data_IF_144932568937
#
_entry.id   IF_144932568937
#
_cell.length_a   1.000
_cell.length_b   1.000
_cell.length_c   1.000
_cell.angle_alpha   90.00
_cell.angle_beta   90.00
_cell.angle_gamma   90.00
#
_symmetry.space_group_name_H-M   'P 1'
#
loop_
_entity.id
_entity.type
_entity.pdbx_description
1 polymer ?
#
# COMPACT_ATOMS: atom_id res chain seq x y z
N UNK A 1 -4.22 4.80 -11.91
CA UNK A 1 -3.02 3.87 -12.35
C UNK A 1 -2.26 3.32 -10.75
N UNK A 2 -2.58 1.90 -10.60
CA UNK A 2 -2.18 1.85 -9.23
C UNK A 2 -0.09 1.43 -9.16
N UNK A 3 0.29 2.15 -9.37
CA UNK A 3 1.99 2.28 -9.64
C UNK A 3 2.74 2.02 -8.05
N UNK A 4 2.17 1.90 -7.09
CA UNK A 4 2.86 2.78 -6.28
C UNK A 4 2.74 0.74 -5.12
N UNK A 5 1.67 0.14 -5.53
CA UNK A 5 2.31 -1.40 -4.97
C UNK A 5 3.66 -2.02 -5.22
N UNK A 6 4.18 -1.89 -6.28
CA UNK A 6 5.15 -2.86 -6.83
C UNK A 6 6.67 -2.62 -6.26
N UNK A 7 7.01 -1.26 -5.70
CA UNK A 7 8.28 -1.07 -5.42
C UNK A 7 8.80 -0.50 -3.88
N UNK A 8 7.88 -1.09 -2.93
CA UNK A 8 8.09 -0.36 -1.47
C UNK A 8 9.09 -1.39 -0.62
N UNK A 9 10.30 -0.89 -0.23
CA UNK A 9 10.52 -2.22 1.23
C UNK A 9 9.90 -1.87 2.34
N UNK A 10 9.57 -3.06 3.13
CA UNK A 10 8.82 -3.06 4.34
C UNK A 10 9.29 -2.02 5.35
N UNK A 11 8.39 -1.38 6.23
CA UNK A 11 8.91 -0.50 7.09
C UNK A 11 9.30 0.83 6.71
N UNK A 12 9.37 0.87 5.18
CA UNK A 12 9.67 2.52 4.95
C UNK A 12 8.08 3.23 4.36
N UNK A 13 8.29 4.22 4.70
CA UNK A 13 7.42 5.37 4.48
C UNK A 13 7.42 5.71 2.42
N UNK A 14 6.47 5.07 1.52
CA UNK A 14 6.56 5.44 0.43
C UNK A 14 5.62 6.50 -0.03
N UNK A 15 5.99 7.59 0.15
CA UNK A 15 5.29 8.82 -0.61
C UNK A 15 4.83 8.70 -2.37
N UNK A 16 3.54 9.08 -1.85
CA UNK A 16 2.82 8.63 -3.23
C UNK A 16 1.92 10.04 -3.97
N UNK A 17 2.33 10.20 -5.07
CA UNK A 17 1.29 11.73 -5.54
C UNK A 17 0.23 11.32 -6.78
N UNK A 18 -1.22 12.05 -6.22
CA UNK A 18 -1.59 11.33 -7.68
C UNK A 18 -2.04 12.33 -9.05
N UNK A 19 -1.00 12.18 -9.67
CA UNK A 19 -1.01 12.71 -10.89
C UNK A 19 -2.12 13.72 -11.39
N UNK A 20 -3.27 13.38 -11.41
CA UNK A 20 -4.57 13.79 -11.83
C UNK A 20 -5.21 14.25 -10.92
N UNK A 21 -4.83 15.00 -9.49
CA UNK A 21 -5.81 15.28 -8.08
C UNK A 21 -4.78 15.80 -7.14
N UNK A 22 -5.37 16.57 -6.34
CA UNK A 22 -4.73 17.51 -5.39
C UNK A 22 -4.26 15.85 -4.14
N UNK A 23 -4.33 15.09 -4.45
CA UNK A 23 -3.96 13.66 -3.26
C UNK A 23 -2.92 13.17 -3.49
N UNK A 24 -2.06 13.60 -1.95
CA UNK A 24 -0.53 12.79 -1.37
C UNK A 24 -1.34 12.01 -0.57
N UNK A 25 -0.31 11.07 -0.60
CA UNK A 25 -0.10 10.07 0.60
C UNK A 25 1.03 9.69 1.15
N UNK A 26 1.13 8.32 1.77
CA UNK A 26 2.54 7.69 1.99
C UNK A 26 1.90 6.71 2.61
N UNK A 27 2.31 5.33 1.88
CA UNK A 27 1.93 3.95 2.23
C UNK A 27 3.13 3.36 3.09
N UNK A 28 2.92 2.93 4.65
CA UNK A 28 4.08 2.23 4.81
C UNK A 28 3.42 0.63 4.98
N UNK A 29 4.55 -0.03 4.01
CA UNK A 29 3.91 -1.36 4.30
C UNK A 29 4.50 -2.25 5.55
N UNK A 30 4.37 -2.89 6.65
CA UNK A 30 4.40 -4.08 7.35
C UNK A 30 5.08 -5.11 7.32
N UNK A 31 5.44 -5.69 8.24
CA UNK A 31 6.21 -7.11 7.97
C UNK A 31 5.44 -7.80 7.21
N UNK A 32 5.57 -8.71 6.43
CA UNK A 32 5.11 -10.22 5.55
C UNK A 32 4.94 -11.12 6.54
N UNK A 33 3.57 -12.10 6.40
CA UNK A 33 2.77 -12.59 6.96
C UNK A 33 2.46 -14.16 5.94
N UNK A 34 2.49 -15.30 6.26
CA UNK A 34 1.85 -16.35 5.30
C UNK A 34 0.55 -16.43 5.64
N UNK A 35 -0.40 -16.83 4.91
CA UNK A 35 -1.17 -17.15 5.10
C UNK A 35 -1.76 -18.24 4.26
N UNK A 36 -1.80 -19.07 4.70
CA UNK A 36 -1.72 -20.82 3.83
C UNK A 36 -0.34 -20.62 3.10
N UNK A 37 -0.37 -20.75 1.66
CA UNK A 37 0.58 -20.70 1.13
C UNK A 37 1.05 -19.02 0.39
N UNK A 38 0.29 -18.24 0.37
CA UNK A 38 -0.11 -17.07 0.14
C UNK A 38 1.43 -16.10 0.77
N UNK A 39 2.01 -15.05 0.04
CA UNK A 39 2.43 -14.35 1.03
C UNK A 39 2.14 -13.03 1.22
N UNK A 40 1.19 -12.73 2.46
CA UNK A 40 0.34 -11.68 2.74
C UNK A 40 1.58 -10.18 3.54
N UNK A 41 0.73 -9.03 3.14
CA UNK A 41 1.62 -7.80 3.42
C UNK A 41 0.57 -7.21 3.94
N UNK A 42 0.37 -6.50 5.35
CA UNK A 42 -0.46 -5.36 5.53
C UNK A 42 0.58 -3.85 5.39
N UNK A 43 -0.44 -2.82 5.32
CA UNK A 43 0.02 -1.76 4.48
C UNK A 43 -1.00 -0.65 5.52
N UNK A 44 -0.10 0.17 6.26
CA UNK A 44 -1.12 1.83 6.03
C UNK A 44 -1.41 2.88 4.92
N UNK A 45 -2.03 3.37 4.47
CA UNK A 45 -1.97 4.06 4.06
C UNK A 45 -2.67 5.57 4.31
N UNK A 46 -2.04 6.84 4.12
CA UNK A 46 -2.22 7.82 5.14
C UNK A 46 -2.19 8.67 3.78
N UNK A 47 -3.49 8.77 3.55
CA UNK A 47 -3.72 10.21 2.39
C UNK A 47 -3.93 11.76 3.36
N UNK A 48 -3.13 13.18 2.35
CA UNK A 48 -3.39 13.85 2.77
C UNK A 48 -4.15 14.92 1.87
N UNK A 49 -4.92 15.06 2.23
CA UNK A 49 -6.21 16.60 1.47
C UNK A 49 -5.75 17.83 2.11
N UNK A 50 -6.39 18.93 1.44
CA UNK A 50 -6.21 19.77 2.08
C UNK A 50 -6.72 20.39 3.52
N UNK A 51 -7.46 19.74 3.91
CA UNK A 51 -8.41 19.98 5.02
C UNK A 51 -8.18 18.97 6.23
N UNK A 52 -7.84 17.49 5.27
CA UNK A 52 -7.61 16.49 6.64
C UNK A 52 -6.65 15.49 6.14
N UNK A 53 -6.06 14.06 6.91
CA UNK A 53 -5.56 13.36 6.55
C UNK A 53 -6.52 12.35 7.17
N UNK A 54 -6.41 11.28 6.30
CA UNK A 54 -7.24 9.94 6.41
C UNK A 54 -6.66 9.19 6.21
N UNK A 55 -6.62 7.99 7.46
CA UNK A 55 -5.58 7.05 7.33
C UNK A 55 -6.43 5.81 7.26
N UNK A 56 -5.91 4.84 5.83
CA UNK A 56 -6.52 3.40 5.59
C UNK A 56 -5.36 2.11 5.92
N UNK A 57 -6.35 1.19 6.44
CA UNK A 57 -5.22 -0.20 6.86
C UNK A 57 -5.67 -0.91 5.63
N UNK A 58 -4.86 -1.34 4.88
CA UNK A 58 -5.79 -2.72 4.04
C UNK A 58 -4.15 -3.85 3.98
N UNK A 59 -4.55 -4.95 3.85
CA UNK A 59 -3.42 -6.13 3.32
C UNK A 59 -3.72 -6.48 1.78
N UNK A 60 -2.60 -6.61 1.33
CA UNK A 60 -2.06 -7.05 0.03
C UNK A 60 -1.22 -8.45 -0.23
N UNK A 61 -1.70 -9.24 -0.56
CA UNK A 61 -1.39 -10.69 -0.98
C UNK A 61 -0.64 -10.57 -2.55
N UNK A 62 0.67 -11.39 -2.12
CA UNK A 62 1.39 -11.56 -3.21
C UNK A 62 1.09 -12.80 -4.30
N UNK A 63 0.85 -12.67 -5.38
CA UNK A 63 0.54 -13.72 -6.21
C UNK A 63 1.61 -14.37 -6.45
N UNK A 64 1.72 -15.71 -7.31
CA UNK A 64 2.18 -16.08 -7.68
C UNK A 64 3.17 -15.86 -9.01
N UNK A 65 2.75 -14.75 -9.68
CA UNK A 65 3.12 -13.85 -10.98
C UNK A 65 3.99 -12.79 -10.47
N UNK A 66 4.12 -12.59 -9.27
CA UNK A 66 4.63 -11.65 -8.42
C UNK A 66 3.50 -10.38 -8.11
N UNK A 67 2.67 -10.14 -8.59
CA UNK A 67 1.63 -8.89 -8.62
C UNK A 67 1.18 -8.92 -7.01
N UNK A 68 0.86 -7.93 -6.49
CA UNK A 68 0.12 -7.89 -5.51
C UNK A 68 -1.51 -7.83 -5.26
N UNK A 69 -2.68 -8.16 -4.81
CA UNK A 69 -3.39 -8.23 -4.48
C UNK A 69 -3.96 -7.84 -3.15
N UNK A 70 -4.40 -6.55 -3.62
CA UNK A 70 -5.34 -5.90 -2.21
C UNK A 70 -6.43 -6.58 -2.07
N UNK A 71 -6.83 -7.41 -0.58
CA UNK A 71 -7.64 -7.96 0.05
C UNK A 71 -8.30 -7.05 0.54
N UNK A 72 -9.33 -6.67 0.05
CA UNK A 72 -10.51 -5.50 0.41
C UNK A 72 -11.73 -6.19 1.18
#
# INVERSE_FOLDING_TARGET
EYKALEYTPSGQPVPWQNAGSKYRGQVVAGQPYQVGSQNCRQYTDTVFTADTSQTARGAACRNPDGSWTPLN
#
